data_IF_404541450698
#
_entry.id   IF_404541450698
#
_cell.length_a   1.000
_cell.length_b   1.000
_cell.length_c   1.000
_cell.angle_alpha   90.00
_cell.angle_beta   90.00
_cell.angle_gamma   90.00
#
_symmetry.space_group_name_H-M   'P 1'
#
loop_
_entity.id
_entity.type
_entity.pdbx_description
1 polymer ?
#
# COMPACT_ATOMS: atom_id res chain seq x y z
N UNK A 1 -18.20 13.48 -30.41
CA UNK A 1 -18.60 12.56 -29.03
C UNK A 1 -17.22 11.38 -29.62
N UNK A 2 -16.51 11.26 -28.47
CA UNK A 2 -15.38 10.47 -27.91
C UNK A 2 -16.28 9.21 -27.51
N UNK A 3 -16.42 8.67 -28.00
CA UNK A 3 -16.99 7.34 -27.59
C UNK A 3 -15.87 6.77 -26.56
N UNK A 4 -16.00 6.57 -25.21
CA UNK A 4 -15.40 6.56 -24.24
C UNK A 4 -15.50 4.70 -24.52
N UNK A 5 -14.33 3.85 -25.13
CA UNK A 5 -14.40 2.80 -24.58
C UNK A 5 -14.15 2.01 -23.00
N UNK A 6 -15.26 2.13 -22.77
CA UNK A 6 -15.09 1.67 -21.05
C UNK A 6 -14.67 -0.08 -21.53
N UNK A 7 -13.39 -0.15 -20.97
CA UNK A 7 -12.72 -1.14 -21.20
C UNK A 7 -13.49 -1.73 -20.02
N UNK A 8 -13.54 -3.27 -20.09
CA UNK A 8 -14.35 -4.55 -18.86
C UNK A 8 -12.89 -4.67 -18.06
N UNK A 9 -13.10 -3.96 -16.86
CA UNK A 9 -12.39 -4.49 -15.50
C UNK A 9 -12.02 -6.25 -15.34
N UNK A 10 -10.73 -5.93 -15.64
CA UNK A 10 -10.40 -7.06 -15.30
C UNK A 10 -10.35 -8.03 -14.18
N UNK A 11 -11.24 -8.96 -13.87
CA UNK A 11 -11.28 -10.04 -12.69
C UNK A 11 -10.68 -9.95 -12.24
N UNK A 12 -10.08 -9.88 -10.88
CA UNK A 12 -9.04 -10.23 -10.15
C UNK A 12 -9.49 -11.29 -9.19
N UNK A 13 -8.92 -11.62 -8.43
CA UNK A 13 -9.15 -12.65 -6.70
C UNK A 13 -9.71 -11.17 -5.78
N UNK A 14 -10.16 -12.12 -5.10
CA UNK A 14 -10.90 -10.58 -3.94
C UNK A 14 -10.38 -11.01 -2.27
N UNK A 15 -10.18 -10.14 -1.97
CA UNK A 15 -9.34 -10.33 -0.57
C UNK A 15 -10.20 -9.11 0.52
N UNK A 16 -9.77 -9.35 1.89
CA UNK A 16 -10.63 -8.61 2.71
C UNK A 16 -9.77 -7.90 3.28
N UNK A 17 -9.86 -6.20 3.70
CA UNK A 17 -9.58 -5.75 4.35
C UNK A 17 -10.46 -5.13 5.51
N UNK A 18 -10.01 -5.76 6.88
CA UNK A 18 -11.10 -5.78 7.75
C UNK A 18 -12.56 -6.00 6.91
N UNK A 19 -13.04 -5.28 6.76
CA UNK A 19 -15.09 -5.49 5.99
C UNK A 19 -14.75 -5.04 4.74
N UNK A 20 -13.86 -4.33 4.07
CA UNK A 20 -14.33 -3.69 3.40
C UNK A 20 -13.18 -4.93 1.92
N UNK A 21 -14.20 -5.24 1.08
CA UNK A 21 -13.67 -6.28 0.00
C UNK A 21 -12.90 -5.52 -0.78
N UNK A 22 -12.20 -5.97 -1.47
CA UNK A 22 -10.92 -5.83 -2.68
C UNK A 22 -10.74 -6.59 -3.69
N UNK A 23 -10.37 -5.98 -4.57
CA UNK A 23 -10.51 -6.81 -5.94
C UNK A 23 -12.27 -7.90 -6.48
N UNK A 24 -11.96 -8.78 -7.32
CA UNK A 24 -13.15 -9.61 -7.74
C UNK A 24 -14.29 -8.13 -8.64
N UNK A 25 -14.91 -8.56 -8.42
CA UNK A 25 -16.49 -7.40 -8.95
C UNK A 25 -16.62 -6.43 -7.90
N UNK A 26 -16.10 -6.16 -6.61
CA UNK A 26 -15.99 -5.07 -5.70
C UNK A 26 -16.28 -3.70 -6.02
N UNK A 27 -16.70 -2.42 -5.72
CA UNK A 27 -15.91 -1.34 -5.76
C UNK A 27 -15.27 -0.95 -5.81
N UNK A 28 -14.29 -0.24 -6.49
CA UNK A 28 -13.02 0.49 -5.76
C UNK A 28 -13.01 1.30 -4.77
N UNK A 29 -12.02 0.58 -3.90
CA UNK A 29 -11.99 1.14 -2.34
C UNK A 29 -10.89 2.27 -2.44
N UNK A 30 -11.44 3.40 -1.63
CA UNK A 30 -10.55 5.13 -1.02
C UNK A 30 -9.57 4.41 -0.22
N UNK A 31 -8.20 4.42 -0.14
CA UNK A 31 -7.76 4.86 1.15
C UNK A 31 -6.73 5.68 1.45
N UNK A 32 -6.44 6.50 2.32
CA UNK A 32 -6.51 7.00 2.93
C UNK A 32 -4.79 6.71 3.85
N UNK A 33 -4.41 7.95 3.91
CA UNK A 33 -3.10 7.82 5.69
C UNK A 33 -2.99 8.80 6.03
N UNK A 34 -2.63 8.53 7.31
CA UNK A 34 -2.38 9.66 8.62
C UNK A 34 -1.04 10.28 8.45
N UNK A 35 -0.60 11.55 8.49
CA UNK A 35 0.40 11.90 8.87
C UNK A 35 0.97 12.67 10.17
N UNK A 36 0.03 11.96 11.14
CA UNK A 36 0.36 12.39 12.64
C UNK A 36 1.50 11.70 13.07
N UNK A 37 1.81 11.77 14.15
CA UNK A 37 2.82 11.16 14.83
C UNK A 37 2.37 9.40 15.48
N UNK A 38 2.21 8.43 15.07
CA UNK A 38 1.66 7.32 15.67
C UNK A 38 1.35 7.16 16.86
N UNK A 39 2.40 7.28 17.94
CA UNK A 39 2.40 7.60 19.07
C UNK A 39 1.33 8.35 20.20
N UNK A 40 1.43 9.79 19.26
CA UNK A 40 -0.03 10.53 20.04
C UNK A 40 -1.35 9.97 19.15
N UNK A 41 -1.62 9.14 20.05
CA UNK A 41 -3.04 8.02 19.76
C UNK A 41 -4.21 9.36 19.70
N UNK A 42 -4.60 10.61 20.30
CA UNK A 42 -5.63 11.04 20.45
C UNK A 42 -5.27 11.89 19.37
N UNK A 43 -4.33 12.50 18.84
CA UNK A 43 -4.31 13.31 17.15
C UNK A 43 -4.27 12.38 16.10
N UNK A 44 -3.92 11.44 16.24
CA UNK A 44 -4.07 10.31 14.99
C UNK A 44 -5.29 9.50 15.03
N UNK A 45 -6.00 9.16 16.00
CA UNK A 45 -7.78 8.92 16.01
C UNK A 45 -8.60 10.20 15.78
N UNK A 46 -8.39 11.37 16.11
CA UNK A 46 -9.00 12.83 15.43
C UNK A 46 -8.80 12.52 13.86
N UNK A 47 -7.55 12.52 13.36
CA UNK A 47 -6.90 12.22 12.28
C UNK A 47 -7.84 11.23 11.44
N UNK A 48 -7.57 10.26 11.72
CA UNK A 48 -8.40 8.89 11.16
C UNK A 48 -10.41 9.28 10.86
N UNK A 49 -10.83 9.61 11.85
CA UNK A 49 -12.46 10.03 12.00
C UNK A 49 -12.38 10.97 11.10
N UNK A 50 -11.60 12.18 10.55
CA UNK A 50 -11.47 12.86 9.82
C UNK A 50 -11.28 12.54 8.15
N UNK A 51 -10.70 11.18 8.07
CA UNK A 51 -10.60 10.46 6.99
C UNK A 51 -11.42 9.76 6.27
N UNK A 52 -12.06 9.42 7.59
CA UNK A 52 -13.86 8.58 7.55
C UNK A 52 -14.79 9.72 6.99
N UNK A 53 -14.64 10.75 7.87
CA UNK A 53 -15.46 11.60 7.21
C UNK A 53 -15.76 12.02 5.75
N UNK A 54 -14.19 12.34 5.23
CA UNK A 54 -14.23 12.79 3.81
C UNK A 54 -14.41 11.53 2.85
N UNK A 55 -15.03 10.18 3.19
CA UNK A 55 -15.68 9.29 2.61
C UNK A 55 -14.05 8.13 2.01
N UNK A 56 -13.24 8.02 2.99
CA UNK A 56 -12.15 7.40 2.90
C UNK A 56 -12.21 5.69 3.60
N UNK A 57 -12.75 4.80 2.90
CA UNK A 57 -13.01 3.39 3.21
C UNK A 57 -11.68 2.55 4.06
N UNK A 58 -10.86 2.60 3.81
CA UNK A 58 -9.11 2.18 4.73
C UNK A 58 -8.17 3.14 5.12
N UNK A 59 -8.02 3.05 5.98
CA UNK A 59 -6.87 3.83 6.55
C UNK A 59 -5.82 3.22 6.77
N UNK A 60 -4.22 3.93 6.12
CA UNK A 60 -3.02 3.72 6.93
C UNK A 60 -2.37 3.87 7.87
N UNK A 61 -1.81 3.70 8.60
CA UNK A 61 -1.16 4.48 9.44
C UNK A 61 0.56 3.34 9.95
N UNK A 62 1.45 4.49 9.68
CA UNK A 62 2.96 3.92 10.32
C UNK A 62 2.70 3.40 11.26
N UNK A 63 4.17 2.63 11.44
CA UNK A 63 4.36 1.80 12.85
C UNK A 63 5.80 1.87 12.32
N UNK A 64 6.58 2.47 13.02
CA UNK A 64 8.16 2.87 12.81
C UNK A 64 8.82 1.93 14.07
N UNK A 65 8.36 1.80 15.35
CA UNK A 65 9.17 1.52 16.57
C UNK A 65 7.89 0.51 16.86
N UNK A 66 8.36 0.13 18.15
CA UNK A 66 7.33 -0.67 19.30
C UNK A 66 6.61 0.17 19.82
N UNK A 67 7.08 1.26 20.29
CA UNK A 67 5.85 2.17 21.09
C UNK A 67 4.97 2.38 20.36
N UNK A 68 4.97 2.57 18.71
CA UNK A 68 4.15 2.69 18.01
C UNK A 68 3.20 1.85 17.72
N UNK A 69 3.89 0.68 17.08
CA UNK A 69 2.73 -0.58 17.65
C UNK A 69 1.73 -0.45 18.80
N UNK A 70 2.11 -0.25 20.02
CA UNK A 70 1.13 -0.61 21.48
C UNK A 70 0.61 0.80 21.09
N UNK A 71 0.80 2.13 20.43
CA UNK A 71 -0.38 3.34 20.39
C UNK A 71 -1.46 2.72 19.12
N UNK A 72 -0.50 1.62 17.98
CA UNK A 72 -1.55 1.27 16.39
C UNK A 72 -2.94 0.38 17.55
N UNK A 73 -2.39 -0.04 18.81
CA UNK A 73 -3.81 -0.94 19.16
C UNK A 73 -4.34 -0.24 19.53
N UNK A 74 -3.93 1.01 20.64
CA UNK A 74 -4.64 1.42 21.18
C UNK A 74 -5.98 2.46 20.24
N UNK A 75 -5.14 3.06 19.06
CA UNK A 75 -6.13 3.32 17.97
C UNK A 75 -6.85 2.88 17.45
N UNK A 76 -6.77 1.42 17.04
CA UNK A 76 -7.15 0.31 15.76
C UNK A 76 -8.52 0.14 16.70
N UNK A 77 -8.41 0.47 18.27
CA UNK A 77 -9.64 -0.19 19.08
C UNK A 77 -10.85 0.79 19.34
N UNK A 78 -10.05 2.10 19.11
CA UNK A 78 -11.30 3.06 19.17
C UNK A 78 -11.39 4.17 17.43
N UNK A 79 -11.61 3.29 16.53
CA UNK A 79 -11.65 3.62 15.36
C UNK A 79 -12.73 2.53 14.39
N UNK A 80 -13.42 2.98 13.70
CA UNK A 80 -14.11 2.41 12.55
C UNK A 80 -13.66 1.89 11.31
N UNK A 81 -12.50 2.43 10.83
CA UNK A 81 -12.27 2.38 9.51
C UNK A 81 -11.44 1.11 9.67
N UNK A 82 -11.24 -0.02 8.83
CA UNK A 82 -10.45 -0.79 8.83
C UNK A 82 -8.96 -0.13 8.30
N UNK A 83 -7.45 -0.89 9.26
CA UNK A 83 -6.60 -0.01 9.70
C UNK A 83 -5.47 -0.62 8.99
N UNK A 84 -4.77 -0.13 8.32
CA UNK A 84 -3.03 -0.88 6.99
C UNK A 84 -2.00 -0.44 8.44
N UNK A 85 -1.42 -1.35 8.81
CA UNK A 85 -0.06 -1.24 9.64
C UNK A 85 1.10 -1.28 8.41
N UNK A 86 1.14 0.06 8.53
CA UNK A 86 2.93 0.25 7.19
C UNK A 86 3.70 0.40 8.03
N UNK A 87 4.35 -0.77 7.94
CA UNK A 87 6.02 -1.68 8.67
C UNK A 87 7.10 -1.40 7.37
N UNK A 88 8.07 -0.65 7.71
CA UNK A 88 8.98 -0.37 7.03
C UNK A 88 10.58 -1.61 7.07
N UNK A 89 10.54 -1.99 8.01
CA UNK A 89 11.80 -2.40 8.45
C UNK A 89 12.07 -3.47 9.33
N UNK A 90 11.27 -3.35 10.25
CA UNK A 90 11.38 -4.09 11.65
C UNK A 90 10.51 -5.45 11.66
N UNK A 91 10.65 -6.87 10.74
CA UNK A 91 9.30 -8.03 11.68
C UNK A 91 8.94 -7.72 12.64
N UNK A 92 9.42 -7.67 13.90
CA UNK A 92 9.40 -7.98 15.10
C UNK A 92 7.97 -6.88 15.41
N UNK A 93 7.81 -6.01 14.68
CA UNK A 93 6.93 -4.96 14.46
C UNK A 93 5.41 -5.34 13.64
N UNK A 94 6.16 -6.16 12.78
CA UNK A 94 4.75 -7.07 11.69
C UNK A 94 3.86 -8.12 12.98
N UNK A 95 4.92 -8.64 13.95
CA UNK A 95 4.56 -9.60 14.61
C UNK A 95 3.33 -9.01 15.61
N UNK A 96 4.13 -7.98 16.50
CA UNK A 96 3.46 -7.17 17.28
C UNK A 96 2.16 -7.09 16.77
N UNK A 97 1.73 -6.47 15.52
CA UNK A 97 0.20 -5.69 15.58
C UNK A 97 -0.33 -6.59 14.60
N UNK A 98 0.14 -7.79 14.11
CA UNK A 98 -1.08 -8.52 13.13
C UNK A 98 -2.09 -8.48 13.77
N UNK A 99 -2.21 -9.19 15.40
CA UNK A 99 -3.71 -9.57 15.53
C UNK A 99 -4.59 -8.40 16.12
N UNK A 100 -3.98 -7.15 15.43
CA UNK A 100 -4.78 -6.38 15.53
C UNK A 100 -5.47 -5.31 14.49
N UNK A 101 -4.58 -5.54 13.06
CA UNK A 101 -4.34 -4.72 12.08
C UNK A 101 -5.60 -5.60 11.29
N UNK A 102 -5.84 -4.55 10.08
CA UNK A 102 -6.90 -5.32 9.35
C UNK A 102 -6.18 -5.76 8.15
N UNK A 103 -5.02 -5.22 8.16
CA UNK A 103 -3.48 -5.40 6.62
C UNK A 103 -2.55 -5.13 6.81
N UNK A 104 -1.72 -6.28 6.67
CA UNK A 104 -0.06 -5.50 6.72
C UNK A 104 0.18 -4.99 5.50
N UNK A 105 1.14 -4.17 5.75
CA UNK A 105 2.18 -3.28 4.44
C UNK A 105 3.94 -3.43 4.60
N UNK A 106 3.86 -4.23 3.86
CA UNK A 106 5.33 -4.68 3.95
C UNK A 106 5.70 -4.53 2.45
N UNK A 107 7.52 -4.29 2.37
CA UNK A 107 7.82 -4.39 1.70
C UNK A 107 8.90 -5.80 1.82
N UNK A 108 8.69 -6.64 1.16
CA UNK A 108 9.56 -8.21 1.83
C UNK A 108 11.27 -7.57 1.25
N UNK A 109 11.78 -7.15 0.53
CA UNK A 109 12.84 -6.69 0.68
C UNK A 109 13.72 -5.57 1.36
N UNK A 110 12.36 -5.16 2.29
CA UNK A 110 13.47 -4.03 3.24
C UNK A 110 13.47 -5.17 4.88
N UNK A 111 12.00 -6.06 4.66
CA UNK A 111 11.92 -7.11 6.26
C UNK A 111 13.71 -8.05 6.30
N UNK A 112 13.92 -8.14 5.18
CA UNK A 112 15.73 -9.13 5.53
C UNK A 112 15.19 -10.10 5.11
N UNK A 113 15.94 -11.23 5.70
CA UNK A 113 16.05 -12.22 4.92
C UNK A 113 14.78 -13.38 5.23
N UNK A 114 14.61 -14.51 4.34
CA UNK A 114 13.43 -15.10 4.00
C UNK A 114 13.15 -15.79 5.41
N UNK A 115 13.21 -16.37 6.58
CA UNK A 115 13.19 -16.53 7.81
C UNK A 115 12.07 -15.63 8.54
N UNK A 116 12.26 -14.19 8.32
CA UNK A 116 11.72 -13.33 8.96
C UNK A 116 10.95 -12.45 7.90
N UNK A 117 10.32 -13.08 6.59
CA UNK A 117 9.44 -12.84 5.91
C UNK A 117 8.37 -14.16 6.26
N UNK A 118 8.69 -15.20 6.23
CA UNK A 118 7.89 -16.38 6.86
C UNK A 118 7.33 -16.17 7.93
N UNK A 119 8.14 -15.84 9.05
CA UNK A 119 7.20 -15.34 10.52
C UNK A 119 6.17 -14.45 9.81
N UNK A 120 6.33 -13.00 9.25
CA UNK A 120 5.27 -12.35 9.09
C UNK A 120 4.38 -12.71 8.17
N UNK A 121 4.29 -13.81 7.50
CA UNK A 121 3.11 -14.34 6.24
C UNK A 121 2.77 -15.29 7.46
N UNK A 122 3.45 -16.29 8.50
CA UNK A 122 2.75 -16.70 9.49
C UNK A 122 1.85 -16.39 10.55
N UNK A 123 2.13 -14.92 10.66
CA UNK A 123 1.48 -14.43 11.88
C UNK A 123 0.12 -13.60 10.88
N UNK A 124 -0.02 -13.32 9.67
CA UNK A 124 -0.80 -12.72 8.67
C UNK A 124 -1.87 -14.03 8.50
N UNK A 125 -1.41 -14.94 8.38
CA UNK A 125 -2.09 -16.50 8.18
C UNK A 125 -3.31 -17.13 9.45
N UNK A 126 -1.87 -16.14 10.39
CA UNK A 126 -2.70 -16.89 12.05
C UNK A 126 -4.10 -16.22 12.03
N UNK A 127 -3.57 -14.89 11.97
CA UNK A 127 -5.17 -13.71 12.00
C UNK A 127 -5.66 -13.61 10.68
N UNK A 128 -5.71 -14.25 9.46
CA UNK A 128 -6.87 -13.96 8.17
C UNK A 128 -6.75 -12.78 8.11
N UNK A 129 -5.38 -12.20 8.06
CA UNK A 129 -5.14 -11.06 7.59
C UNK A 129 -4.47 -10.87 5.98
N UNK A 130 -5.02 -9.84 5.29
CA UNK A 130 -4.07 -9.91 4.02
C UNK A 130 -3.14 -8.85 4.19
N UNK A 131 -1.79 -9.01 3.12
CA UNK A 131 -0.39 -8.41 2.88
C UNK A 131 -0.39 -7.64 1.72
N UNK A 132 -0.62 -6.32 2.13
CA UNK A 132 -0.12 -5.54 0.59
C UNK A 132 1.63 -5.38 0.81
N UNK A 133 2.25 -6.14 -0.52
CA UNK A 133 3.14 -5.87 -0.66
C UNK A 133 3.10 -4.42 -1.88
N UNK A 134 4.09 -3.91 -1.42
CA UNK A 134 4.55 -2.24 -1.93
C UNK A 134 5.96 -2.25 -2.17
N UNK A 135 6.20 -2.33 -3.71
CA UNK A 135 7.52 -2.17 -4.45
C UNK A 135 7.50 -0.45 -4.71
N UNK A 136 8.46 -0.12 -4.66
CA UNK A 136 8.82 1.64 -5.08
C UNK A 136 9.95 1.69 -5.89
N UNK A 137 9.73 2.68 -6.80
CA UNK A 137 11.18 3.04 -8.06
C UNK A 137 12.46 2.89 -7.16
N UNK A 138 12.17 4.19 -5.94
CA UNK A 138 13.70 4.34 -5.14
C UNK A 138 13.68 3.36 -4.37
N UNK A 139 13.43 2.16 -4.08
CA UNK A 139 13.63 1.17 -3.23
C UNK A 139 14.08 0.27 -4.05
N UNK A 140 14.42 0.27 -4.97
CA UNK A 140 14.48 -1.38 -6.10
C UNK A 140 16.11 -1.68 -5.12
N UNK A 141 15.74 -2.79 -5.22
CA UNK A 141 17.14 -3.85 -4.95
C UNK A 141 18.85 -3.88 -5.57
N UNK A 142 19.88 -3.78 -5.21
CA UNK A 142 21.20 -3.05 -5.67
C UNK A 142 21.14 -3.90 -7.10
N UNK A 143 20.72 -5.24 -6.78
CA UNK A 143 21.49 -6.36 -8.21
C UNK A 143 20.56 -5.58 -9.37
N UNK A 144 19.18 -4.96 -9.10
CA UNK A 144 17.73 -4.27 -10.10
C UNK A 144 18.56 -3.18 -10.67
N UNK A 145 18.88 -2.74 -9.93
CA UNK A 145 19.36 -1.24 -10.01
C UNK A 145 20.88 -1.25 -11.15
N UNK A 146 21.79 -2.53 -10.58
CA UNK A 146 22.78 -2.57 -11.59
C UNK A 146 22.41 -3.26 -13.05
N UNK A 147 21.27 -4.02 -13.13
CA UNK A 147 20.56 -4.76 -14.45
C UNK A 147 20.22 -3.70 -15.22
N UNK A 148 19.96 -2.54 -14.72
CA UNK A 148 18.66 -1.62 -15.84
C UNK A 148 19.26 -0.46 -15.47
N UNK A 149 20.14 -0.12 -14.64
CA UNK A 149 20.62 1.50 -14.34
C UNK A 149 19.61 2.01 -14.03
N UNK A 150 18.98 2.85 -14.44
CA UNK A 150 17.75 3.69 -14.24
C UNK A 150 16.33 3.22 -14.03
N UNK A 151 15.56 3.39 -12.79
CA UNK A 151 14.40 2.66 -12.46
C UNK A 151 13.42 2.66 -13.52
N UNK A 152 13.05 1.95 -14.06
CA UNK A 152 11.85 1.55 -15.22
C UNK A 152 11.10 0.15 -14.96
N UNK A 153 10.34 0.47 -15.65
CA UNK A 153 8.92 -0.58 -15.36
C UNK A 153 9.42 -2.10 -15.43
N UNK A 154 10.16 -2.27 -16.29
CA UNK A 154 10.49 -3.84 -16.52
C UNK A 154 11.21 -3.62 -15.12
N UNK A 155 11.91 -3.27 -14.21
CA UNK A 155 12.33 -3.35 -13.07
C UNK A 155 11.55 -3.53 -12.13
N UNK A 156 10.87 -2.50 -11.87
CA UNK A 156 9.69 -2.49 -11.10
C UNK A 156 8.63 -4.40 -11.12
N UNK A 157 7.96 -4.15 -11.92
CA UNK A 157 7.97 -5.59 -13.01
C UNK A 157 8.59 -6.97 -12.05
N UNK A 158 9.82 -6.94 -12.17
CA UNK A 158 10.72 -8.32 -11.97
C UNK A 158 11.15 -7.80 -10.26
N UNK A 159 11.13 -6.75 -9.88
CA UNK A 159 11.18 -6.56 -8.27
C UNK A 159 9.77 -7.25 -7.49
N UNK A 160 8.31 -6.70 -8.29
CA UNK A 160 7.24 -7.14 -7.76
C UNK A 160 6.89 -9.01 -7.94
N UNK A 161 7.59 -9.38 -8.90
CA UNK A 161 7.47 -10.50 -9.29
C UNK A 161 8.24 -11.73 -8.24
N UNK A 162 9.21 -10.85 -7.80
CA UNK A 162 10.34 -11.74 -7.09
C UNK A 162 9.80 -11.72 -5.60
N UNK A 163 9.14 -11.07 -4.94
CA UNK A 163 8.10 -10.92 -3.43
C UNK A 163 6.85 -11.36 -3.56
N UNK A 164 6.39 -11.74 -4.85
CA UNK A 164 5.21 -13.02 -5.18
C UNK A 164 5.40 -13.61 -4.88
N UNK A 165 6.77 -14.18 -5.40
CA UNK A 165 7.30 -15.77 -5.33
C UNK A 165 7.65 -16.06 -3.85
N UNK A 166 8.00 -15.11 -3.10
CA UNK A 166 8.35 -15.50 -2.07
C UNK A 166 7.18 -15.35 -0.76
N UNK A 167 5.78 -15.35 -1.50
CA UNK A 167 4.42 -15.20 -0.78
C UNK A 167 3.99 -16.84 -1.28
N UNK A 168 3.82 -17.09 -2.84
CA UNK A 168 3.46 -18.39 -3.32
C UNK A 168 4.56 -19.23 -2.56
N UNK A 169 5.47 -19.53 -2.57
CA UNK A 169 6.47 -20.11 -1.83
C UNK A 169 6.23 -20.19 -0.46
N UNK A 170 5.36 -19.62 -0.07
CA UNK A 170 5.06 -19.86 1.49
C UNK A 170 3.74 -20.14 1.53
N UNK A 171 2.65 -20.85 0.40
CA UNK A 171 1.31 -20.51 0.47
C UNK A 171 0.53 -20.03 0.79
N UNK A 172 0.68 -18.26 0.59
CA UNK A 172 0.02 -17.60 0.83
C UNK A 172 -0.44 -16.11 -0.12
N UNK A 173 -1.43 -16.37 -0.65
CA UNK A 173 -2.27 -16.10 -1.87
C UNK A 173 -3.05 -14.49 -1.23
N UNK A 174 -3.29 -14.51 -0.18
CA UNK A 174 -4.22 -13.43 0.52
C UNK A 174 -3.29 -12.24 0.49
N UNK A 175 -3.05 -11.54 -0.64
CA UNK A 175 -2.35 -10.36 -0.91
C UNK A 175 -2.48 -9.30 -1.92
N UNK A 176 -2.43 -7.70 -1.82
CA UNK A 176 -2.50 -6.85 -2.85
C UNK A 176 -1.14 -6.72 -3.27
N UNK A 177 -1.03 -5.97 -3.93
CA UNK A 177 0.13 -5.32 -4.97
C UNK A 177 -0.21 -4.13 -4.99
N UNK A 178 1.01 -2.92 -4.41
CA UNK A 178 1.44 -1.68 -5.32
C UNK A 178 2.67 -1.39 -5.85
N UNK A 179 2.96 -1.05 -7.40
CA UNK A 179 4.17 -0.51 -8.03
C UNK A 179 3.63 0.69 -8.10
N UNK A 180 5.05 1.60 -7.39
CA UNK A 180 5.00 2.99 -6.91
C UNK A 180 6.25 3.81 -7.91
N UNK A 181 5.86 4.94 -8.74
CA UNK A 181 7.32 5.74 -8.57
C UNK A 181 6.45 7.20 -9.06
N UNK A 182 7.45 7.84 -8.61
CA UNK A 182 7.76 9.74 -8.95
C UNK A 182 7.44 10.00 -10.66
N UNK A 183 7.57 9.02 -11.29
CA UNK A 183 6.61 9.07 -12.79
C UNK A 183 5.57 8.49 -13.40
N UNK A 184 4.74 9.43 -13.61
CA UNK A 184 3.20 8.54 -13.64
C UNK A 184 3.21 7.94 -15.03
N UNK A 185 4.04 8.01 -16.03
CA UNK A 185 4.09 7.10 -17.06
C UNK A 185 4.99 5.58 -16.91
N UNK A 186 5.65 5.64 -16.08
CA UNK A 186 6.11 4.72 -15.34
C UNK A 186 5.20 3.72 -14.03
N UNK A 187 4.54 4.54 -13.99
CA UNK A 187 3.63 3.84 -13.12
C UNK A 187 2.71 2.86 -13.67
N UNK A 188 1.79 3.77 -14.48
CA UNK A 188 0.97 3.74 -15.54
C UNK A 188 1.05 2.12 -16.39
N UNK A 189 2.72 2.35 -16.87
CA UNK A 189 3.06 0.94 -17.33
C UNK A 189 3.42 -0.41 -16.97
N UNK A 190 3.82 0.08 -15.61
CA UNK A 190 4.12 -1.00 -14.77
C UNK A 190 3.33 -1.62 -14.28
N UNK A 191 1.90 -0.83 -13.73
CA UNK A 191 0.84 -1.69 -13.63
C UNK A 191 -0.17 -2.57 -14.89
N UNK A 192 0.40 -1.75 -16.13
CA UNK A 192 -0.56 -2.74 -17.03
C UNK A 192 0.35 -3.89 -17.51
N UNK A 193 1.66 -3.74 -16.96
CA UNK A 193 2.62 -5.36 -17.58
C UNK A 193 2.04 -6.03 -16.14
N UNK A 194 1.88 -5.87 -14.90
CA UNK A 194 1.87 -6.95 -14.36
C UNK A 194 0.14 -7.11 -13.58
N UNK A 195 -0.65 -6.61 -14.35
CA UNK A 195 -1.90 -6.89 -14.53
C UNK A 195 -1.88 -8.23 -15.22
N UNK A 196 -1.20 -8.22 -16.38
CA UNK A 196 -1.20 -9.25 -17.32
C UNK A 196 -0.35 -10.57 -16.69
N UNK A 197 0.17 -10.49 -15.44
CA UNK A 197 1.26 -11.59 -14.93
C UNK A 197 0.19 -12.38 -13.67
N UNK A 198 -0.62 -11.76 -12.86
CA UNK A 198 -1.05 -11.52 -11.64
C UNK A 198 -2.28 -11.57 -11.62
N UNK A 199 -3.33 -12.22 -10.54
CA UNK A 199 -4.99 -12.27 -10.93
C UNK A 199 -5.23 -11.41 -8.95
N UNK A 200 -4.46 -11.20 -8.60
CA UNK A 200 -4.06 -10.34 -7.21
C UNK A 200 -4.58 -9.38 -7.37
N UNK A 201 -5.30 -8.62 -6.39
CA UNK A 201 -5.59 -7.27 -6.65
C UNK A 201 -4.57 -5.92 -6.73
N UNK A 202 -4.82 -4.90 -7.52
CA UNK A 202 -4.12 -4.05 -7.39
C UNK A 202 -4.65 -2.65 -6.91
N UNK A 203 -3.05 -2.40 -5.97
CA UNK A 203 -3.24 -0.89 -4.98
C UNK A 203 -3.07 0.27 -5.96
N UNK A 204 -3.30 1.12 -6.87
CA UNK A 204 -2.45 2.06 -7.30
C UNK A 204 -2.73 3.39 -6.40
N UNK A 205 -1.76 4.09 -6.89
CA UNK A 205 -0.69 5.36 -6.48
C UNK A 205 0.58 5.41 -6.95
N UNK A 206 0.43 7.03 -6.93
CA UNK A 206 2.08 7.48 -6.86
C UNK A 206 2.75 7.91 -5.76
N UNK A 207 4.24 7.83 -5.32
CA UNK A 207 5.04 7.99 -4.54
C UNK A 207 5.31 9.42 -4.54
N UNK A 208 5.62 10.05 -3.43
CA UNK A 208 5.62 11.42 -3.61
C UNK A 208 4.74 12.34 -4.72
N UNK A 209 3.64 12.09 -4.41
CA UNK A 209 2.74 12.52 -4.80
C UNK A 209 2.75 13.98 -4.14
N UNK A 210 3.46 15.01 -4.70
CA UNK A 210 3.03 16.73 -4.57
C UNK A 210 2.89 17.39 -5.27
N UNK A 211 1.47 17.70 -5.03
CA UNK A 211 0.30 18.05 -5.18
C UNK A 211 0.44 19.09 -6.59
N UNK A 212 1.49 19.61 -7.05
CA UNK A 212 1.62 20.06 -8.35
C UNK A 212 2.09 19.31 -9.40
N UNK A 213 3.12 18.82 -9.05
CA UNK A 213 3.95 18.38 -10.33
C UNK A 213 4.01 16.55 -10.13
N UNK A 214 3.09 15.66 -9.88
CA UNK A 214 3.33 14.25 -9.44
C UNK A 214 1.95 13.34 -10.44
N UNK A 215 0.78 14.24 -9.66
CA UNK A 215 -0.63 13.83 -10.39
C UNK A 215 -1.49 14.66 -10.48
N UNK A 216 -1.60 15.71 -11.56
CA UNK A 216 -2.59 16.63 -10.80
C UNK A 216 -3.60 16.34 -11.29
N UNK A 217 -4.60 16.89 -10.24
CA UNK A 217 -5.97 16.66 -9.82
C UNK A 217 -6.86 18.00 -10.47
N UNK A 218 -8.12 18.23 -10.42
CA UNK A 218 -9.06 19.23 -10.03
C UNK A 218 -8.81 19.70 -8.83
N UNK A 219 -8.71 18.97 -8.20
CA UNK A 219 -8.26 19.66 -6.67
C UNK A 219 -6.94 20.47 -6.50
N UNK A 220 -5.87 19.88 -7.23
CA UNK A 220 -4.23 20.01 -7.28
C UNK A 220 -4.87 21.81 -7.68
N UNK A 221 -5.32 22.00 -9.31
CA UNK A 221 -5.63 23.23 -9.74
C UNK A 221 -6.25 24.15 -8.86
N UNK A 222 -7.47 24.00 -8.12
CA UNK A 222 -7.49 24.69 -6.83
C UNK A 222 -6.49 25.21 -6.41
N UNK A 223 -5.63 24.71 -5.77
CA UNK A 223 -4.51 24.83 -4.89
C UNK A 223 -3.63 25.45 -5.35
N UNK A 224 -3.22 25.74 -6.60
CA UNK A 224 -2.55 26.34 -7.54
C UNK A 224 -2.91 27.36 -7.93
N UNK A 225 -4.14 28.04 -7.61
CA UNK A 225 -4.61 29.57 -7.69
C UNK A 225 -4.90 30.08 -6.92
N UNK A 226 -4.18 29.76 -5.52
CA UNK A 226 -3.65 30.64 -4.26
C UNK A 226 -2.78 31.80 -4.63
N UNK A 227 -2.90 32.83 -4.82
CA UNK A 227 -2.17 33.81 -5.17
C UNK A 227 -1.31 33.77 -4.19
N UNK A 228 0.53 33.43 -4.12
CA UNK A 228 1.13 33.42 -3.18
C UNK A 228 0.86 35.29 -2.73
N UNK A 229 0.55 34.78 -1.67
CA UNK A 229 0.91 35.96 -0.57
C UNK A 229 2.14 36.64 -0.70
N UNK A 230 2.34 37.61 -1.21
CA UNK A 230 3.76 38.57 -1.13
C UNK A 230 3.88 38.91 -0.04
#
# INVERSE_FOLDING_TARGET
MMDRVVKERKLTKQIKVGNVPVGGCSPISIQSMTNTNTEDVKSTIKQVNLIQDAGADIVRISVPTMDAAGAFKKIKSKVKLPVVADIHFDYKIALAVADSADCLRINPGNIGKAEKIREVINAAKSNDIPIRVGVNAGSLEKHLQKKYGEPNSDALVESAMKQIDILEKNNFDNFKLSLKASNIDMTVESYRKISKKIDQPLHLGITESCLLYTSPSPRDKRLSRMPSSA
#
